data_IF_663732974853
#
_entry.id   IF_663732974853
#
_cell.length_a   1.000
_cell.length_b   1.000
_cell.length_c   1.000
_cell.angle_alpha   90.00
_cell.angle_beta   90.00
_cell.angle_gamma   90.00
#
_symmetry.space_group_name_H-M   'P 1'
#
loop_
_entity.id
_entity.type
_entity.pdbx_description
1 polymer ?
#
# COMPACT_ATOMS: atom_id res chain seq x y z
N UNK A 1 8.16 6.83 7.89
CA UNK A 1 8.12 5.41 6.69
C UNK A 1 8.74 5.94 5.79
N UNK A 2 7.91 7.04 4.69
CA UNK A 2 7.48 6.78 3.42
C UNK A 2 9.11 7.16 2.54
N UNK A 3 9.77 8.17 3.45
CA UNK A 3 10.76 8.52 2.83
C UNK A 3 12.33 7.46 2.79
N UNK A 4 12.11 6.90 3.57
CA UNK A 4 12.98 5.70 3.75
C UNK A 4 12.79 4.59 2.42
N UNK A 5 11.59 4.20 2.37
CA UNK A 5 11.39 3.19 1.31
C UNK A 5 11.95 4.24 0.11
N UNK A 6 11.48 5.01 -0.49
CA UNK A 6 12.00 5.92 -1.65
C UNK A 6 13.71 5.99 -1.79
N UNK A 7 14.08 6.06 -0.21
CA UNK A 7 15.41 6.22 -0.46
C UNK A 7 16.16 4.68 -0.96
N UNK A 8 16.00 4.31 -0.33
CA UNK A 8 16.41 2.40 -0.38
C UNK A 8 15.74 1.43 -1.77
N UNK A 9 14.37 2.23 -2.77
CA UNK A 9 14.28 2.06 -3.91
C UNK A 9 15.30 2.91 -4.56
N UNK A 10 15.52 4.54 -4.22
CA UNK A 10 16.79 5.24 -5.30
C UNK A 10 17.51 4.40 -4.85
N UNK A 11 18.38 4.09 -4.05
CA UNK A 11 19.29 3.61 -3.56
C UNK A 11 19.94 2.36 -4.78
N UNK A 12 18.73 1.49 -4.46
CA UNK A 12 18.70 0.12 -5.56
C UNK A 12 18.99 0.31 -7.30
N UNK A 13 17.91 1.12 -7.74
CA UNK A 13 18.08 1.44 -8.79
C UNK A 13 19.62 1.81 -9.07
N UNK A 14 20.04 3.02 -8.15
CA UNK A 14 21.43 3.54 -8.85
C UNK A 14 22.45 2.50 -8.30
N UNK A 15 22.37 1.83 -7.53
CA UNK A 15 23.28 0.19 -7.70
C UNK A 15 23.21 -0.49 -9.11
N UNK A 16 22.12 -0.95 -9.20
CA UNK A 16 21.60 -1.73 -10.71
C UNK A 16 22.31 -0.72 -11.93
N UNK A 17 22.07 0.42 -11.81
CA UNK A 17 22.40 1.16 -13.37
C UNK A 17 24.21 1.13 -12.90
N UNK A 18 24.28 1.62 -11.66
CA UNK A 18 25.99 1.53 -11.83
C UNK A 18 26.84 0.14 -11.93
N UNK A 19 26.33 -0.83 -11.60
CA UNK A 19 26.32 -2.08 -12.01
C UNK A 19 26.79 -2.18 -13.62
N UNK A 20 25.35 -1.53 -14.20
CA UNK A 20 25.25 -1.91 -15.89
C UNK A 20 26.40 -1.11 -16.23
N UNK A 21 26.55 0.45 -15.65
CA UNK A 21 27.74 1.19 -16.85
C UNK A 21 28.81 0.52 -16.42
N UNK A 22 29.44 -0.11 -15.23
CA UNK A 22 30.26 -0.54 -15.20
C UNK A 22 30.80 -2.06 -15.60
N UNK A 23 29.47 -2.61 -16.22
CA UNK A 23 29.70 -4.12 -16.94
C UNK A 23 29.90 -3.37 -18.56
N UNK A 24 29.00 -2.52 -18.41
CA UNK A 24 29.58 -2.20 -20.68
C UNK A 24 30.50 -1.44 -20.46
N UNK A 25 31.30 -0.77 -19.48
CA UNK A 25 32.55 -0.16 -19.12
C UNK A 25 33.28 -1.40 -19.80
N UNK A 26 33.09 -2.62 -18.76
CA UNK A 26 34.41 -3.44 -18.95
C UNK A 26 34.19 -4.18 -20.86
N UNK A 27 32.72 -4.29 -21.02
CA UNK A 27 33.01 -5.03 -22.36
C UNK A 27 33.48 -3.87 -23.32
N UNK A 28 33.47 -2.91 -23.06
CA UNK A 28 34.19 -1.85 -23.99
C UNK A 28 35.20 -2.57 -24.40
N UNK A 29 36.37 -2.67 -23.63
CA UNK A 29 37.65 -3.17 -23.73
C UNK A 29 37.84 -4.25 -23.95
N UNK A 30 37.31 -5.21 -23.96
CA UNK A 30 37.43 -6.76 -24.02
C UNK A 30 36.87 -7.14 -25.42
N UNK A 31 36.24 -6.46 -26.34
CA UNK A 31 35.11 -7.13 -27.62
C UNK A 31 35.91 -6.00 -28.72
N UNK A 32 36.30 -6.61 -29.57
CA UNK A 32 37.15 -6.18 -30.68
C UNK A 32 36.50 -5.26 -31.97
N UNK A 33 35.26 -5.67 -31.45
CA UNK A 33 34.11 -5.16 -33.20
C UNK A 33 33.83 -3.61 -32.06
N UNK A 34 34.06 -2.84 -32.31
CA UNK A 34 33.96 -1.32 -31.84
C UNK A 34 32.52 -0.76 -32.30
N UNK A 35 31.77 -1.29 -33.83
CA UNK A 35 30.62 -1.28 -33.42
C UNK A 35 29.11 -1.66 -32.99
N UNK A 36 29.77 -2.91 -32.39
CA UNK A 36 28.74 -3.60 -31.60
C UNK A 36 28.47 -3.40 -30.52
N UNK A 37 29.11 -2.40 -29.81
CA UNK A 37 29.54 -1.63 -28.72
C UNK A 37 29.00 -0.48 -28.59
N UNK A 38 28.66 0.35 -29.15
CA UNK A 38 27.80 1.27 -29.73
C UNK A 38 25.96 0.88 -28.65
N UNK A 39 25.55 -0.19 -29.10
CA UNK A 39 24.15 -0.54 -28.42
C UNK A 39 24.33 -0.41 -27.38
N UNK A 40 25.28 -1.36 -26.15
CA UNK A 40 25.55 -1.44 -25.75
C UNK A 40 25.13 -0.19 -24.04
N UNK A 41 25.27 0.88 -24.84
CA UNK A 41 25.22 2.16 -24.09
C UNK A 41 23.75 2.74 -23.66
N UNK A 42 22.97 1.79 -24.49
CA UNK A 42 21.51 2.35 -24.53
C UNK A 42 20.83 1.57 -23.22
N UNK A 43 21.45 0.23 -22.57
CA UNK A 43 20.57 -0.67 -21.37
C UNK A 43 21.34 0.24 -20.31
N UNK A 44 21.99 1.47 -19.74
CA UNK A 44 22.24 2.14 -18.68
C UNK A 44 21.46 3.80 -19.14
N UNK A 45 21.07 3.57 -20.23
CA UNK A 45 20.31 5.12 -21.00
C UNK A 45 19.00 4.65 -20.99
N UNK A 46 18.63 3.78 -20.99
CA UNK A 46 16.95 3.64 -20.86
C UNK A 46 16.70 3.39 -19.41
N UNK A 47 17.40 2.54 -18.56
CA UNK A 47 17.24 2.17 -17.39
C UNK A 47 17.55 3.38 -16.56
N UNK A 48 18.84 4.53 -17.03
CA UNK A 48 18.51 5.64 -16.24
C UNK A 48 17.28 6.73 -16.80
N UNK A 49 16.58 6.25 -17.85
CA UNK A 49 15.36 7.37 -18.18
C UNK A 49 14.09 6.82 -17.35
N UNK A 50 14.56 5.21 -17.56
CA UNK A 50 13.18 4.79 -16.74
C UNK A 50 13.07 5.13 -15.30
N UNK A 51 14.60 4.67 -14.20
CA UNK A 51 14.39 4.71 -13.15
C UNK A 51 14.47 6.08 -12.38
N UNK A 52 14.81 7.10 -13.51
CA UNK A 52 15.41 8.24 -12.64
C UNK A 52 14.54 9.54 -13.04
N UNK A 53 13.73 9.48 -14.12
CA UNK A 53 13.21 10.34 -14.92
C UNK A 53 13.74 10.68 -16.24
N UNK A 54 12.82 11.72 -16.98
CA UNK A 54 13.30 12.33 -18.05
C UNK A 54 14.84 13.05 -18.27
N UNK A 55 14.66 13.82 -17.34
CA UNK A 55 15.91 15.02 -17.24
C UNK A 55 17.07 14.46 -16.95
N UNK A 56 16.92 13.34 -16.05
CA UNK A 56 18.29 12.80 -15.46
C UNK A 56 18.49 11.75 -16.48
N UNK A 57 17.28 11.06 -17.21
CA UNK A 57 17.94 9.99 -18.40
C UNK A 57 18.71 10.89 -19.41
N UNK A 58 18.70 12.23 -19.86
CA UNK A 58 18.75 12.91 -20.61
C UNK A 58 20.30 12.74 -20.44
N UNK A 59 20.83 13.38 -19.62
CA UNK A 59 22.18 13.86 -18.43
C UNK A 59 22.40 12.42 -18.93
N UNK A 60 22.26 11.09 -18.82
CA UNK A 60 22.82 10.50 -18.96
C UNK A 60 23.58 10.06 -20.31
N UNK A 61 22.29 9.75 -20.92
CA UNK A 61 22.57 10.13 -22.85
C UNK A 61 23.71 11.19 -22.77
N UNK A 62 23.71 11.83 -22.61
CA UNK A 62 24.94 13.12 -22.99
C UNK A 62 25.89 12.48 -22.42
N UNK A 63 26.03 11.99 -21.43
CA UNK A 63 27.63 11.54 -20.73
C UNK A 63 27.74 10.13 -21.15
N UNK A 64 26.90 9.45 -21.91
CA UNK A 64 27.42 8.37 -22.91
C UNK A 64 28.01 8.90 -24.86
N UNK A 65 27.41 10.40 -24.62
CA UNK A 65 28.10 10.43 -25.90
C UNK A 65 29.08 11.28 -25.61
N UNK A 66 29.60 11.97 -24.91
CA UNK A 66 30.51 12.67 -24.34
C UNK A 66 31.69 11.32 -24.24
N UNK A 67 31.84 10.38 -23.52
CA UNK A 67 32.41 8.96 -23.32
C UNK A 67 33.16 8.40 -25.02
N UNK A 68 31.61 8.68 -25.73
CA UNK A 68 31.79 7.69 -26.64
C UNK A 68 32.76 8.37 -28.03
N UNK A 69 32.54 9.34 -27.88
CA UNK A 69 33.27 10.81 -29.01
C UNK A 69 34.75 11.12 -27.96
N UNK A 70 34.70 10.77 -26.72
CA UNK A 70 36.62 10.92 -26.57
C UNK A 70 37.32 9.69 -27.21
N UNK A 71 36.22 8.45 -26.56
CA UNK A 71 37.40 7.08 -27.64
C UNK A 71 37.21 7.21 -28.63
N UNK A 72 36.65 8.05 -29.41
CA UNK A 72 36.70 7.98 -31.08
C UNK A 72 37.70 9.21 -31.62
N UNK A 73 37.71 9.66 -30.82
CA UNK A 73 39.29 10.53 -30.76
C UNK A 73 40.32 10.12 -30.90
N UNK A 74 39.84 9.49 -29.76
CA UNK A 74 41.50 8.76 -28.84
C UNK A 74 41.88 7.62 -29.96
N UNK A 75 41.13 6.75 -30.29
CA UNK A 75 41.63 6.07 -31.10
C UNK A 75 40.79 6.06 -32.47
N UNK A 76 41.60 6.11 -33.57
CA UNK A 76 40.21 6.48 -34.80
C UNK A 76 40.39 5.09 -35.41
N UNK A 77 41.10 4.14 -35.57
CA UNK A 77 41.18 2.95 -35.91
C UNK A 77 39.94 1.82 -35.54
N UNK A 78 39.36 2.29 -34.44
CA UNK A 78 38.51 1.91 -33.68
C UNK A 78 36.68 2.41 -34.37
N UNK A 79 36.67 3.27 -35.26
CA UNK A 79 35.34 3.53 -35.30
C UNK A 79 35.17 4.11 -37.09
N UNK A 80 36.72 3.60 -38.10
CA UNK A 80 36.66 3.89 -39.92
C UNK A 80 35.54 3.00 -40.16
N UNK A 81 35.21 3.73 -41.30
CA UNK A 81 34.13 3.18 -41.98
C UNK A 81 35.03 2.04 -42.91
N UNK A 82 34.75 1.11 -43.29
CA UNK A 82 35.57 -0.04 -44.34
C UNK A 82 35.93 0.57 -45.78
N UNK A 83 35.11 1.90 -46.04
CA UNK A 83 36.01 2.89 -47.27
C UNK A 83 36.78 3.62 -47.38
N UNK A 84 37.61 4.05 -45.48
CA UNK A 84 38.16 5.09 -45.51
C UNK A 84 37.78 6.31 -45.57
N UNK A 85 36.58 6.65 -45.59
CA UNK A 85 36.41 8.36 -45.64
C UNK A 85 36.09 8.46 -43.90
N UNK A 86 36.91 9.66 -43.86
CA UNK A 86 36.74 9.70 -42.07
C UNK A 86 35.95 10.50 -41.65
N UNK A 87 35.16 11.59 -42.57
CA UNK A 87 33.96 12.29 -42.44
C UNK A 87 32.71 11.18 -41.94
N UNK A 88 32.56 10.29 -42.50
CA UNK A 88 31.66 9.04 -42.26
C UNK A 88 31.14 9.19 -40.51
N UNK A 89 32.24 8.75 -39.94
CA UNK A 89 32.52 8.37 -38.49
C UNK A 89 31.75 9.36 -37.90
N UNK A 90 31.71 10.83 -37.94
CA UNK A 90 30.98 11.78 -37.32
C UNK A 90 29.69 12.10 -37.31
N UNK A 91 28.96 11.47 -38.58
CA UNK A 91 27.71 11.36 -39.10
C UNK A 91 27.01 10.37 -38.03
N UNK A 92 27.27 9.10 -38.37
CA UNK A 92 26.82 7.67 -37.94
C UNK A 92 26.98 8.39 -36.20
N UNK A 93 27.92 8.57 -35.81
CA UNK A 93 27.70 8.66 -34.36
C UNK A 93 26.68 10.06 -33.93
N UNK A 94 26.89 10.71 -34.80
CA UNK A 94 25.76 11.61 -34.44
C UNK A 94 24.45 11.37 -34.30
N UNK A 95 24.00 10.71 -35.63
CA UNK A 95 22.96 9.59 -35.74
C UNK A 95 22.55 8.82 -34.63
N UNK A 96 23.36 7.62 -34.13
CA UNK A 96 23.70 7.45 -32.61
C UNK A 96 23.09 7.78 -31.66
N UNK A 97 23.77 9.10 -31.11
CA UNK A 97 23.68 9.96 -29.95
C UNK A 97 22.65 10.38 -30.09
N UNK A 98 21.71 11.23 -31.40
CA UNK A 98 20.52 11.91 -31.65
C UNK A 98 19.49 10.66 -31.53
N UNK A 99 19.80 9.48 -31.99
CA UNK A 99 18.65 8.14 -31.62
C UNK A 99 18.92 8.27 -29.69
N UNK A 100 19.77 7.94 -29.64
CA UNK A 100 20.06 7.35 -27.44
C UNK A 100 19.40 8.69 -26.89
N UNK A 101 19.57 9.41 -27.55
CA UNK A 101 19.15 10.95 -26.82
C UNK A 101 17.36 10.73 -26.75
N UNK A 102 17.06 10.86 -28.11
CA UNK A 102 15.74 11.10 -28.37
C UNK A 102 15.00 9.38 -27.87
N UNK A 103 15.98 8.86 -27.21
CA UNK A 103 15.10 7.13 -26.72
C UNK A 103 15.10 7.69 -25.28
N UNK A 104 16.28 8.38 -24.51
CA UNK A 104 16.28 8.72 -23.27
C UNK A 104 15.05 9.77 -23.09
N UNK A 105 14.74 10.63 -24.02
CA UNK A 105 13.77 11.75 -23.73
C UNK A 105 12.02 10.94 -23.83
N UNK A 106 12.35 10.05 -24.87
CA UNK A 106 10.91 9.34 -24.93
C UNK A 106 10.69 8.91 -24.00
N UNK A 107 11.44 7.64 -23.27
CA UNK A 107 11.32 6.64 -22.45
C UNK A 107 10.91 7.51 -21.14
N UNK A 108 11.97 8.45 -20.79
CA UNK A 108 11.57 9.19 -19.42
C UNK A 108 10.61 9.90 -19.08
N UNK A 109 10.16 10.52 -20.87
CA UNK A 109 8.91 11.00 -20.96
C UNK A 109 7.67 10.25 -20.42
N UNK A 110 7.65 8.99 -21.04
CA UNK A 110 6.56 7.92 -20.74
C UNK A 110 6.26 7.51 -19.20
N UNK A 111 7.78 7.38 -18.86
CA UNK A 111 7.56 7.13 -16.96
C UNK A 111 7.43 7.63 -16.64
N UNK A 112 7.29 9.36 -16.61
CA UNK A 112 7.01 10.55 -15.95
C UNK A 112 5.59 10.43 -15.99
N UNK A 113 4.63 10.31 -17.01
CA UNK A 113 3.15 10.55 -17.16
C UNK A 113 2.36 8.84 -16.95
N UNK A 114 3.23 7.84 -16.45
CA UNK A 114 2.86 6.66 -15.81
C UNK A 114 2.75 6.97 -15.03
N UNK A 115 4.13 7.44 -14.28
CA UNK A 115 3.89 7.78 -12.42
C UNK A 115 2.58 8.80 -11.93
N UNK A 116 2.76 9.69 -13.03
CA UNK A 116 1.53 10.81 -12.71
C UNK A 116 -0.15 9.96 -13.24
N UNK A 117 0.13 9.55 -13.79
CA UNK A 117 -1.51 8.65 -14.25
C UNK A 117 -1.66 7.88 -13.03
N UNK A 118 -0.57 7.05 -12.61
CA UNK A 118 -0.62 5.90 -11.25
C UNK A 118 -1.14 6.79 -10.07
N UNK A 119 -0.23 8.18 -9.51
CA UNK A 119 -0.57 8.81 -8.30
C UNK A 119 -1.65 9.67 -8.86
N UNK A 120 -2.52 10.19 -9.57
CA UNK A 120 -3.78 10.23 -9.99
C UNK A 120 -5.09 9.28 -9.56
N UNK A 121 -4.56 8.38 -9.77
CA UNK A 121 -5.21 7.24 -9.84
C UNK A 121 -5.33 7.00 -7.98
N UNK A 122 -4.60 7.20 -7.51
CA UNK A 122 -4.31 6.44 -5.90
C UNK A 122 -4.96 8.10 -5.45
N UNK A 123 -4.30 9.13 -5.57
CA UNK A 123 -5.27 10.24 -5.10
C UNK A 123 -7.18 10.40 -5.25
N UNK A 124 -7.46 9.49 -6.38
CA UNK A 124 -8.84 9.80 -7.02
C UNK A 124 -9.58 8.56 -5.87
N UNK A 125 -8.32 7.36 -5.68
CA UNK A 125 -9.11 6.25 -5.55
C UNK A 125 -9.11 6.95 -3.75
N UNK A 126 -8.10 7.47 -2.91
CA UNK A 126 -8.08 7.58 -1.42
C UNK A 126 -9.68 9.01 -1.68
N UNK A 127 -9.44 9.68 -2.17
CA UNK A 127 -10.46 11.08 -2.34
C UNK A 127 -11.97 9.90 -2.48
N UNK A 128 -12.18 9.04 -3.01
CA UNK A 128 -13.47 8.40 -3.09
C UNK A 128 -13.51 7.57 -1.47
N UNK A 129 -12.66 6.90 -1.33
CA UNK A 129 -12.88 6.06 -0.13
C UNK A 129 -13.38 7.40 0.96
N UNK A 130 -12.70 8.41 1.23
CA UNK A 130 -13.55 9.61 1.86
C UNK A 130 -14.68 10.16 1.77
N UNK A 131 -14.73 10.22 0.72
CA UNK A 131 -16.21 10.51 0.36
C UNK A 131 -17.17 9.80 0.83
N UNK A 132 -16.87 8.05 0.90
CA UNK A 132 -17.62 7.50 0.96
C UNK A 132 -17.37 7.26 2.66
N UNK A 133 -16.59 7.21 3.44
CA UNK A 133 -17.15 7.43 4.98
C UNK A 133 -17.25 8.53 5.59
N UNK A 134 -17.39 9.98 4.81
CA UNK A 134 -18.36 10.95 4.82
C UNK A 134 -20.20 10.72 4.30
N UNK A 135 -20.31 10.34 3.83
CA UNK A 135 -21.71 9.61 3.18
C UNK A 135 -21.95 8.84 4.43
N UNK A 136 -21.52 8.01 4.91
CA UNK A 136 -21.56 6.73 5.72
C UNK A 136 -21.85 7.77 7.59
N UNK A 137 -21.01 8.42 7.60
CA UNK A 137 -21.02 9.00 8.85
C UNK A 137 -22.46 10.48 8.64
N UNK A 138 -22.58 10.87 7.37
CA UNK A 138 -24.11 11.58 7.20
C UNK A 138 -25.20 10.98 7.58
N UNK A 139 -25.51 9.57 7.34
CA UNK A 139 -26.30 8.50 7.35
C UNK A 139 -26.47 8.40 8.87
N UNK A 140 -25.71 8.10 9.06
CA UNK A 140 -25.59 7.80 11.20
C UNK A 140 -25.14 8.79 11.87
N UNK A 141 -25.83 9.86 12.34
CA UNK A 141 -25.79 11.15 12.83
C UNK A 141 -25.29 10.78 14.47
N UNK A 142 -24.49 9.39 14.55
CA UNK A 142 -24.17 9.43 15.94
C UNK A 142 -22.47 9.56 15.77
N UNK A 143 -22.22 9.66 14.49
CA UNK A 143 -20.63 9.32 14.29
C UNK A 143 -20.17 10.52 13.48
N UNK A 144 -19.49 11.50 13.98
CA UNK A 144 -18.53 12.49 13.42
C UNK A 144 -17.19 11.81 13.29
N UNK A 145 -16.67 11.75 11.89
CA UNK A 145 -15.25 10.78 11.97
C UNK A 145 -15.45 9.73 13.10
N UNK A 146 -15.99 9.13 13.02
CA UNK A 146 -15.98 7.77 13.48
C UNK A 146 -15.27 6.38 12.47
N UNK A 147 -15.93 6.64 11.00
CA UNK A 147 -15.12 5.75 10.53
C UNK A 147 -13.47 5.78 10.49
N UNK A 148 -13.05 7.21 10.00
CA UNK A 148 -11.80 7.52 10.29
C UNK A 148 -11.13 7.23 11.63
N UNK A 149 -11.67 7.31 13.03
CA UNK A 149 -11.11 6.92 14.13
C UNK A 149 -10.79 5.43 14.08
N UNK A 150 -11.62 4.55 14.20
CA UNK A 150 -11.45 3.19 13.72
C UNK A 150 -10.66 2.86 13.04
N UNK A 151 -10.40 3.25 11.60
CA UNK A 151 -8.94 3.15 10.76
C UNK A 151 -7.88 3.35 11.20
N UNK A 152 -7.66 4.52 12.09
CA UNK A 152 -6.73 4.77 12.50
C UNK A 152 -5.91 4.04 13.74
N UNK A 153 -7.02 3.48 14.36
CA UNK A 153 -6.86 2.42 15.96
C UNK A 153 -6.50 1.36 14.81
N UNK A 154 -7.27 0.95 14.12
CA UNK A 154 -7.19 -0.85 13.42
C UNK A 154 -5.57 -0.52 12.72
N UNK A 155 -5.23 0.13 12.24
CA UNK A 155 -4.07 0.19 11.27
C UNK A 155 -3.09 0.17 12.71
N UNK A 156 -2.96 1.01 13.85
CA UNK A 156 -2.15 0.54 14.93
C UNK A 156 -1.67 -0.75 15.30
N UNK A 157 -3.23 -1.10 15.95
CA UNK A 157 -3.13 -2.95 16.12
C UNK A 157 -2.70 -3.68 15.14
N UNK A 158 -2.67 -3.42 13.65
CA UNK A 158 -2.07 -4.23 12.63
C UNK A 158 -0.84 -4.15 12.31
N UNK A 159 0.02 -2.91 12.51
CA UNK A 159 1.10 -2.52 12.32
C UNK A 159 1.83 -3.48 14.25
N UNK A 160 1.41 -3.38 14.99
CA UNK A 160 1.75 -4.23 16.05
C UNK A 160 1.56 -5.82 16.25
N UNK A 161 1.30 -6.14 15.53
CA UNK A 161 0.79 -7.68 14.84
C UNK A 161 1.89 -8.05 13.99
N UNK A 162 2.78 -7.04 13.58
CA UNK A 162 3.87 -7.19 12.14
C UNK A 162 3.03 -7.66 10.97
N UNK A 163 2.20 -7.07 10.64
CA UNK A 163 1.30 -7.18 9.41
C UNK A 163 2.16 -6.45 8.35
N UNK A 164 2.38 -6.95 6.80
CA UNK A 164 2.64 -5.67 5.96
C UNK A 164 2.14 -4.65 5.78
N UNK A 165 2.43 -3.58 5.32
CA UNK A 165 1.92 -2.14 4.99
C UNK A 165 1.06 -2.64 4.11
N UNK A 166 0.48 -3.72 2.98
CA UNK A 166 -0.15 -4.20 2.19
C UNK A 166 -1.47 -4.57 2.95
N UNK A 167 -1.56 -5.53 3.81
CA UNK A 167 -2.44 -5.95 4.93
C UNK A 167 -3.31 -4.83 5.67
N UNK A 168 -2.26 -3.93 6.13
CA UNK A 168 -2.26 -2.73 6.91
C UNK A 168 -3.51 -1.54 6.29
N UNK A 169 -3.13 -1.79 5.03
CA UNK A 169 -4.28 -0.64 3.95
C UNK A 169 -5.09 -1.14 3.75
N UNK A 170 -5.22 -2.69 3.49
CA UNK A 170 -6.65 -3.41 3.15
C UNK A 170 -7.66 -3.36 4.33
N UNK A 171 -6.57 -3.41 6.21
CA UNK A 171 -7.32 -3.58 7.21
C UNK A 171 -8.26 -1.82 7.42
N UNK A 172 -6.97 -0.62 7.11
CA UNK A 172 -7.81 0.73 6.89
C UNK A 172 -8.57 0.79 5.95
N UNK A 173 -8.88 0.48 4.86
CA UNK A 173 -9.85 0.56 4.15
C UNK A 173 -11.39 -0.33 4.43
N UNK A 174 -11.09 -1.48 5.10
CA UNK A 174 -12.05 -2.14 5.65
C UNK A 174 -12.75 -1.89 6.41
N UNK A 175 -11.66 -0.99 7.69
CA UNK A 175 -12.24 -0.16 8.61
C UNK A 175 -12.76 1.24 7.88
N UNK A 176 -12.63 1.85 7.26
CA UNK A 176 -13.85 3.20 6.97
C UNK A 176 -15.22 2.56 6.09
N UNK A 177 -14.78 1.41 5.30
CA UNK A 177 -15.96 0.70 4.74
C UNK A 177 -16.83 -0.23 5.62
N UNK A 178 -16.31 -0.41 6.92
CA UNK A 178 -17.26 -1.64 7.91
C UNK A 178 -18.68 -1.12 8.10
N UNK A 179 -19.04 0.14 7.54
CA UNK A 179 -20.50 0.51 8.22
C UNK A 179 -21.08 0.77 6.87
N UNK A 180 -20.90 0.70 5.38
CA UNK A 180 -20.61 1.29 4.19
C UNK A 180 -22.33 0.51 4.30
N UNK A 181 -23.06 -0.33 4.76
CA UNK A 181 -24.26 -0.91 4.10
C UNK A 181 -25.32 -0.27 5.47
N UNK A 182 -25.26 0.44 6.31
CA UNK A 182 -25.97 1.37 6.94
C UNK A 182 -26.89 2.52 5.81
N UNK A 183 -26.35 2.50 4.89
CA UNK A 183 -26.80 3.48 3.94
C UNK A 183 -28.29 3.07 3.21
N UNK A 184 -28.48 1.43 3.52
CA UNK A 184 -29.58 0.68 3.07
C UNK A 184 -30.21 0.17 3.94
N UNK A 185 -29.96 0.92 5.43
CA UNK A 185 -31.44 0.73 6.86
C UNK A 185 -31.44 1.73 6.90
N UNK A 186 -33.13 1.71 7.36
CA UNK A 186 -34.41 2.28 7.62
C UNK A 186 -33.43 3.34 8.35
N UNK A 187 -34.01 5.06 8.25
CA UNK A 187 -32.94 5.93 8.90
C UNK A 187 -34.19 5.54 10.57
N UNK A 188 -35.28 5.28 10.56
CA UNK A 188 -35.83 5.61 11.52
C UNK A 188 -35.34 4.43 12.45
N UNK A 189 -35.05 2.95 12.12
CA UNK A 189 -33.73 1.87 12.81
C UNK A 189 -32.77 2.32 13.42
N UNK A 190 -31.98 3.24 12.30
CA UNK A 190 -30.88 3.84 12.73
C UNK A 190 -30.68 4.76 13.76
N UNK A 191 -31.83 5.59 14.16
CA UNK A 191 -32.65 6.96 14.96
C UNK A 191 -32.61 5.91 16.28
N UNK A 192 -33.03 5.08 16.37
CA UNK A 192 -33.35 4.35 17.79
C UNK A 192 -32.14 3.89 18.71
N UNK A 193 -31.77 5.35 19.45
CA UNK A 193 -30.41 5.15 20.11
C UNK A 193 -30.45 3.88 21.73
N UNK A 194 -31.62 3.51 21.46
CA UNK A 194 -32.11 2.38 22.57
C UNK A 194 -33.30 1.62 22.45
N UNK A 195 -33.56 0.22 22.44
CA UNK A 195 -34.68 -0.63 22.37
C UNK A 195 -34.87 -0.98 20.78
N UNK A 196 -34.26 -0.98 20.35
CA UNK A 196 -34.77 -2.17 18.82
C UNK A 196 -35.83 -3.45 19.36
N UNK A 197 -36.67 -3.60 18.42
CA UNK A 197 -37.57 -4.44 18.15
C UNK A 197 -36.58 -5.90 17.86
N UNK A 198 -37.12 -7.13 18.23
CA UNK A 198 -36.43 -8.15 17.85
C UNK A 198 -36.17 -8.06 15.96
N UNK A 199 -37.25 -7.45 15.44
CA UNK A 199 -36.87 -7.44 13.46
C UNK A 199 -36.54 -6.00 13.75
N UNK A 200 -36.52 -5.21 13.77
CA UNK A 200 -35.33 -3.85 14.14
C UNK A 200 -34.13 -4.47 13.94
N UNK A 201 -33.88 -5.01 15.02
CA UNK A 201 -31.99 -5.76 15.23
C UNK A 201 -31.65 -6.41 14.30
N UNK A 202 -32.65 -7.49 13.47
CA UNK A 202 -32.72 -8.28 12.25
C UNK A 202 -32.43 -7.44 11.01
N UNK A 203 -33.00 -6.36 11.06
CA UNK A 203 -33.06 -5.83 10.15
C UNK A 203 -31.75 -4.61 10.14
N UNK A 204 -30.98 -4.65 11.18
CA UNK A 204 -29.88 -3.88 11.55
C UNK A 204 -29.14 -4.32 11.00
N UNK A 205 -28.93 -6.01 11.20
CA UNK A 205 -27.36 -6.80 11.00
C UNK A 205 -27.24 -6.83 9.72
N UNK A 206 -28.53 -6.99 8.87
CA UNK A 206 -28.17 -6.62 7.18
C UNK A 206 -27.02 -5.78 6.65
N UNK A 207 -26.67 -4.96 7.87
CA UNK A 207 -25.86 -3.87 6.91
C UNK A 207 -24.61 -4.70 6.71
N UNK A 208 -24.09 -5.98 7.36
CA UNK A 208 -22.42 -6.45 7.08
C UNK A 208 -22.67 -7.02 5.75
N UNK A 209 -24.09 -7.78 5.49
CA UNK A 209 -24.51 -8.28 3.89
C UNK A 209 -24.20 -7.13 2.83
N UNK A 210 -25.46 -6.69 3.33
CA UNK A 210 -25.73 -5.26 2.62
C UNK A 210 -24.21 -4.53 1.93
N UNK A 211 -23.35 -3.94 2.84
CA UNK A 211 -22.44 -3.09 2.92
C UNK A 211 -20.82 -4.24 1.96
N UNK A 212 -20.78 -5.65 2.64
CA UNK A 212 -19.94 -7.26 1.66
C UNK A 212 -20.53 -6.92 0.23
N UNK A 213 -22.03 -6.85 -0.06
CA UNK A 213 -22.27 -7.19 -1.34
C UNK A 213 -21.80 -5.68 -2.15
N UNK A 214 -22.59 -4.35 -1.74
CA UNK A 214 -21.71 -3.01 -2.09
C UNK A 214 -20.47 -3.25 -2.72
N UNK A 215 -18.95 -3.51 -1.42
CA UNK A 215 -17.92 -3.33 -2.07
C UNK A 215 -17.71 -4.53 -2.70
N UNK A 216 -18.42 -5.64 -2.89
CA UNK A 216 -17.98 -6.72 -4.15
C UNK A 216 -18.21 -6.33 -5.43
N UNK A 217 -19.06 -5.60 -5.63
CA UNK A 217 -19.88 -4.82 -6.50
C UNK A 217 -18.22 -4.39 -7.64
N UNK A 218 -17.84 -3.42 -6.84
CA UNK A 218 -16.74 -2.64 -6.90
C UNK A 218 -16.03 -3.28 -7.78
N UNK A 219 -15.36 -4.62 -7.20
CA UNK A 219 -14.50 -5.61 -7.52
C UNK A 219 -12.96 -5.19 -7.24
N UNK A 220 -11.76 -5.85 -8.02
CA UNK A 220 -10.64 -5.52 -8.02
C UNK A 220 -10.01 -5.45 -6.90
N UNK A 221 -9.51 -4.18 -6.37
CA UNK A 221 -8.91 -3.70 -5.27
C UNK A 221 -9.58 -3.82 -3.85
N UNK A 222 -11.11 -3.75 -4.10
CA UNK A 222 -11.64 -4.02 -2.79
C UNK A 222 -12.20 -5.39 -2.10
N UNK A 223 -11.82 -6.02 -3.03
CA UNK A 223 -11.98 -7.85 -2.87
C UNK A 223 -11.69 -8.53 -1.49
N UNK A 224 -10.72 -8.09 -0.85
CA UNK A 224 -9.83 -8.44 -0.25
C UNK A 224 -10.19 -7.80 1.38
N UNK A 225 -11.14 -6.78 1.07
CA UNK A 225 -11.31 -5.98 2.18
C UNK A 225 -13.41 -6.68 2.47
N UNK A 226 -13.91 -7.13 1.65
CA UNK A 226 -15.28 -8.05 1.91
C UNK A 226 -15.75 -8.46 3.24
N UNK A 227 -14.32 -9.51 3.24
CA UNK A 227 -14.62 -10.52 4.29
C UNK A 227 -14.49 -9.47 5.75
N UNK A 228 -13.66 -8.45 5.53
CA UNK A 228 -13.59 -7.44 6.98
C UNK A 228 -14.79 -6.81 7.31
N UNK A 229 -15.67 -6.69 6.72
CA UNK A 229 -16.75 -5.72 6.49
C UNK A 229 -17.91 -6.69 6.72
N UNK A 230 -18.07 -7.97 5.84
CA UNK A 230 -18.82 -8.79 6.08
C UNK A 230 -19.33 -9.71 7.93
N UNK A 231 -17.79 -9.66 8.39
CA UNK A 231 -18.07 -10.27 9.84
C UNK A 231 -17.01 -9.36 10.86
N UNK A 232 -17.37 -7.96 10.69
CA UNK A 232 -16.67 -7.04 12.06
C UNK A 232 -17.72 -7.36 12.90
N UNK A 233 -18.36 -7.66 12.65
CA UNK A 233 -19.70 -8.08 14.28
C UNK A 233 -19.63 -9.41 14.52
N UNK A 234 -18.30 -10.55 14.43
CA UNK A 234 -18.43 -11.64 14.87
C UNK A 234 -17.69 -11.61 16.01
N UNK A 235 -17.98 -12.48 17.08
CA UNK A 235 -16.92 -12.53 18.41
C UNK A 235 -16.51 -13.82 18.27
N UNK A 236 -15.50 -13.80 19.00
CA UNK A 236 -14.11 -14.74 19.05
C UNK A 236 -15.04 -15.69 19.76
N UNK A 237 -16.39 -15.79 20.76
CA UNK A 237 -17.37 -17.08 21.25
C UNK A 237 -18.12 -17.82 20.50
N UNK A 238 -18.23 -17.01 19.40
CA UNK A 238 -19.44 -17.58 17.94
C UNK A 238 -20.74 -16.90 18.44
N UNK A 239 -20.64 -15.63 19.07
CA UNK A 239 -21.96 -15.11 19.68
C UNK A 239 -22.30 -13.96 18.44
N UNK A 240 -21.53 -13.74 17.50
CA UNK A 240 -21.68 -12.85 17.08
C UNK A 240 -22.66 -12.89 15.69
N UNK A 241 -22.27 -12.56 14.89
CA UNK A 241 -23.88 -12.33 13.89
C UNK A 241 -24.31 -13.60 13.02
N UNK A 242 -23.27 -14.38 12.67
CA UNK A 242 -23.55 -15.14 11.20
C UNK A 242 -22.45 -16.41 12.35
N UNK A 243 -22.18 -16.62 13.40
CA UNK A 243 -21.28 -17.56 14.43
C UNK A 243 -20.55 -18.04 13.89
N UNK A 244 -19.41 -16.80 13.42
CA UNK A 244 -17.75 -17.37 13.10
C UNK A 244 -17.37 -17.16 14.87
N UNK A 245 -16.29 -18.46 15.07
CA UNK A 245 -16.06 -18.70 16.34
C UNK A 245 -14.08 -18.55 16.02
N UNK A 246 -13.69 -17.53 17.26
CA UNK A 246 -12.29 -18.07 17.49
C UNK A 246 -11.36 -17.96 16.04
N UNK A 247 -10.69 -17.87 15.46
CA UNK A 247 -9.69 -17.97 14.29
C UNK A 247 -10.56 -18.23 12.90
N UNK A 248 -11.85 -19.14 12.44
CA UNK A 248 -12.48 -18.83 11.92
C UNK A 248 -12.88 -17.23 11.41
N UNK A 249 -12.28 -16.40 12.62
CA UNK A 249 -13.29 -15.20 11.75
C UNK A 249 -11.88 -14.47 11.66
N UNK A 250 -11.87 -13.63 10.08
CA UNK A 250 -11.02 -13.35 9.33
C UNK A 250 -10.10 -11.70 10.26
N UNK A 251 -9.11 -12.03 10.51
CA UNK A 251 -7.86 -11.36 11.12
C UNK A 251 -8.60 -10.19 11.01
N UNK A 252 -8.72 -9.28 9.81
CA UNK A 252 -8.92 -7.76 9.83
C UNK A 252 -10.02 -7.39 10.32
N UNK A 253 -11.39 -8.73 10.35
CA UNK A 253 -12.32 -8.64 11.25
C UNK A 253 -12.70 -8.17 12.55
N UNK A 254 -11.76 -8.98 13.19
CA UNK A 254 -11.08 -8.55 14.72
C UNK A 254 -10.27 -8.11 14.87
N UNK A 255 -9.63 -7.38 14.20
CA UNK A 255 -8.76 -5.83 14.49
C UNK A 255 -9.93 -4.62 14.37
N UNK A 256 -10.90 -4.88 12.90
CA UNK A 256 -11.54 -3.66 13.09
C UNK A 256 -12.43 -3.96 14.12
N UNK A 257 -13.52 -4.89 14.58
CA UNK A 257 -14.39 -5.32 15.61
C UNK A 257 -13.67 -4.75 17.23
N UNK A 258 -12.47 -4.53 17.28
CA UNK A 258 -11.72 -3.99 18.46
C UNK A 258 -11.32 -2.74 18.38
N UNK A 259 -10.88 -2.18 17.65
CA UNK A 259 -11.01 -0.76 17.03
C UNK A 259 -12.17 -0.04 17.24
N UNK A 260 -13.46 -0.41 16.59
CA UNK A 260 -14.58 -0.06 16.48
C UNK A 260 -14.73 0.25 17.79
N UNK A 261 -15.62 -1.39 18.92
CA UNK A 261 -15.58 -1.14 20.15
C UNK A 261 -14.94 -0.13 21.00
N UNK A 262 -13.51 0.20 20.86
CA UNK A 262 -12.79 1.19 21.66
C UNK A 262 -13.19 2.43 21.12
N UNK A 263 -13.49 2.56 19.99
CA UNK A 263 -14.19 4.37 19.54
C UNK A 263 -15.14 3.92 20.33
N UNK A 264 -16.23 3.37 20.24
CA UNK A 264 -17.29 3.31 21.05
C UNK A 264 -17.58 3.35 22.14
N UNK A 265 -16.35 3.21 23.06
CA UNK A 265 -16.29 3.35 24.81
C UNK A 265 -15.56 4.51 24.47
N UNK A 266 -14.41 5.20 23.97
CA UNK A 266 -13.99 6.27 24.30
C UNK A 266 -14.79 7.61 24.29
N UNK A 267 -15.73 7.63 23.15
CA UNK A 267 -16.18 8.90 22.57
C UNK A 267 -17.68 8.89 22.69
N UNK A 268 -17.96 9.92 22.87
CA UNK A 268 -19.47 10.33 23.17
C UNK A 268 -20.41 9.69 22.60
N UNK A 269 -21.51 9.15 22.57
CA UNK A 269 -22.53 8.79 22.12
C UNK A 269 -23.76 9.86 22.29
N UNK A 270 -25.08 9.77 21.74
CA UNK A 270 -26.50 10.30 21.94
C UNK A 270 -27.12 10.62 23.77
N UNK A 271 -26.66 9.01 23.91
CA UNK A 271 -27.29 8.52 25.16
C UNK A 271 -26.01 8.47 26.59
N UNK A 272 -25.01 8.79 26.13
CA UNK A 272 -23.84 8.33 26.95
C UNK A 272 -22.67 9.17 26.78
N UNK A 273 -21.99 9.89 27.81
CA UNK A 273 -20.98 10.11 27.93
C UNK A 273 -19.91 8.96 27.78
N UNK A 274 -18.53 9.09 26.71
CA UNK A 274 -17.09 8.65 26.39
C UNK A 274 -16.66 8.23 27.90
N UNK A 275 -16.21 6.74 27.90
CA UNK A 275 -15.32 6.49 29.27
C UNK A 275 -13.91 6.83 28.79
N UNK A 276 -13.28 6.94 30.24
CA UNK A 276 -11.42 6.97 30.06
C UNK A 276 -11.08 5.90 29.29
N UNK A 277 -9.69 6.07 28.83
CA UNK A 277 -8.76 5.07 27.96
C UNK A 277 -8.75 3.93 28.99
N UNK A 278 -8.44 4.24 30.40
CA UNK A 278 -8.34 3.43 31.01
C UNK A 278 -9.50 1.81 31.29
N UNK A 279 -10.51 3.13 31.46
CA UNK A 279 -11.75 2.04 31.79
C UNK A 279 -12.38 1.28 30.30
N UNK A 280 -12.07 2.05 28.76
CA UNK A 280 -11.63 1.18 27.59
C UNK A 280 -11.01 -0.35 27.81
N UNK A 281 -9.91 -0.33 28.30
CA UNK A 281 -8.88 -1.31 28.23
C UNK A 281 -9.67 -2.13 29.01
N UNK A 282 -10.29 -1.57 30.58
CA UNK A 282 -10.79 -3.00 31.88
C UNK A 282 -11.68 -3.50 30.84
N UNK A 283 -12.40 -2.88 30.24
CA UNK A 283 -13.63 -3.36 29.25
C UNK A 283 -13.69 -4.25 28.27
N UNK A 284 -12.19 -4.10 27.86
CA UNK A 284 -11.55 -4.78 26.19
C UNK A 284 -11.10 -5.62 27.13
N UNK A 285 -10.73 -6.36 28.24
CA UNK A 285 -9.94 -7.36 29.18
C UNK A 285 -10.94 -7.71 29.70
N UNK A 286 -12.24 -7.64 30.25
CA UNK A 286 -12.66 -8.02 31.07
C UNK A 286 -14.39 -8.20 30.18
N UNK A 287 -14.48 -7.68 28.94
CA UNK A 287 -15.41 -8.07 28.27
C UNK A 287 -15.45 -9.08 26.93
N UNK A 288 -15.84 -9.73 26.86
CA UNK A 288 -16.61 -10.99 25.95
C UNK A 288 -16.30 -10.20 24.39
N UNK A 289 -15.35 -11.11 23.74
CA UNK A 289 -15.00 -12.00 22.75
C UNK A 289 -14.31 -11.28 21.71
N UNK A 290 -13.19 -10.66 21.34
CA UNK A 290 -12.42 -10.07 20.47
C UNK A 290 -10.86 -10.36 20.78
N UNK A 291 -10.29 -11.70 20.84
CA UNK A 291 -9.30 -11.99 20.68
C UNK A 291 -8.41 -12.03 19.65
N UNK A 292 -7.18 -11.12 19.19
CA UNK A 292 -6.78 -11.10 17.93
C UNK A 292 -5.17 -11.87 18.51
N UNK A 293 -5.60 -13.56 17.81
CA UNK A 293 -4.60 -14.58 17.75
C UNK A 293 -4.34 -14.86 16.48
N UNK A 294 -2.47 -14.45 16.16
CA UNK A 294 -2.06 -14.63 14.90
C UNK A 294 -2.02 -16.28 14.80
N UNK A 295 -2.16 -17.19 13.73
CA UNK A 295 -1.75 -18.48 13.47
C UNK A 295 -0.15 -18.93 13.78
N UNK A 296 0.47 -19.35 14.51
CA UNK A 296 2.02 -19.72 14.81
C UNK A 296 2.25 -20.50 13.93
N UNK A 297 2.76 -19.60 12.81
CA UNK A 297 3.91 -20.56 11.85
C UNK A 297 5.21 -20.33 12.69
N UNK A 298 5.28 -21.49 13.00
CA UNK A 298 6.97 -22.13 13.29
C UNK A 298 7.98 -21.19 13.97
N UNK A 299 7.70 -20.97 15.41
CA UNK A 299 8.79 -20.36 15.74
C UNK A 299 9.80 -21.73 16.78
N UNK A 300 11.25 -21.64 16.06
CA UNK A 300 12.27 -22.83 16.44
C UNK A 300 11.91 -23.19 18.21
N UNK A 301 11.83 -23.86 18.04
CA UNK A 301 11.72 -24.81 19.54
C UNK A 301 13.17 -24.57 19.96
N UNK A 302 13.29 -23.91 21.53
CA UNK A 302 14.08 -24.01 21.85
C UNK A 302 14.10 -22.79 23.06
N UNK A 303 13.42 -24.03 24.31
CA UNK A 303 13.69 -23.25 25.72
C UNK A 303 12.04 -23.46 26.36
N UNK A 304 12.11 -24.29 27.02
CA UNK A 304 10.93 -24.76 28.13
C UNK A 304 10.99 -23.80 29.23
N UNK A 305 10.06 -22.86 29.54
CA UNK A 305 10.19 -21.56 30.16
C UNK A 305 8.04 -21.12 30.45
N UNK A 306 7.72 -21.42 31.23
CA UNK A 306 6.22 -21.48 31.05
C UNK A 306 5.41 -19.68 30.55
N UNK A 307 4.52 -19.64 30.40
CA UNK A 307 3.68 -18.53 30.19
C UNK A 307 3.91 -17.04 29.08
N UNK A 308 2.80 -17.64 28.72
CA UNK A 308 1.84 -16.47 28.19
C UNK A 308 1.04 -16.81 26.79
N UNK A 309 -0.37 -17.06 27.12
CA UNK A 309 -0.96 -17.37 25.67
C UNK A 309 -1.00 -15.79 25.01
N UNK A 310 -1.82 -16.13 23.59
CA UNK A 310 -1.65 -14.75 22.45
C UNK A 310 -2.33 -14.15 22.97
N UNK A 311 -2.81 -13.30 24.22
CA UNK A 311 -3.67 -12.02 24.42
C UNK A 311 -3.36 -10.82 23.94
N UNK A 312 -1.99 -10.49 23.51
CA UNK A 312 -2.01 -9.57 24.64
C UNK A 312 -1.16 -8.55 23.02
N UNK A 313 -1.74 -8.26 21.91
CA UNK A 313 -1.16 -7.71 20.81
C UNK A 313 -1.70 -6.14 20.47
N UNK A 314 -3.29 -6.33 20.46
CA UNK A 314 -4.11 -5.04 20.33
C UNK A 314 -3.74 -4.09 21.74
N UNK A 315 -3.42 -4.79 22.66
CA UNK A 315 -3.56 -3.82 24.13
C UNK A 315 -2.36 -3.20 24.34
N UNK A 316 -0.92 -3.44 23.18
CA UNK A 316 0.21 -3.02 23.67
C UNK A 316 -0.28 -1.81 22.50
N UNK A 317 -0.71 -1.84 21.32
CA UNK A 317 -1.26 -0.85 20.58
C UNK A 317 -2.00 0.62 21.15
N UNK A 318 -2.90 0.20 22.13
CA UNK A 318 -3.30 1.43 22.77
C UNK A 318 -2.51 2.16 23.86
N UNK A 319 -1.80 1.09 24.80
CA UNK A 319 -0.73 1.92 25.55
C UNK A 319 0.46 2.76 25.41
N UNK A 320 0.54 2.71 24.14
CA UNK A 320 1.62 3.39 23.79
C UNK A 320 1.24 4.90 23.46
N UNK A 321 -0.08 5.39 23.53
CA UNK A 321 -0.86 6.66 23.31
C UNK A 321 -1.33 7.34 24.41
N UNK A 322 -0.70 7.34 25.83
CA UNK A 322 -0.57 8.18 27.38
C UNK A 322 -0.03 8.93 26.95
#
# INVERSE_FOLDING_TARGET
MRARSRIREVNTGLLVLLGIVGVTGVLNFLVPDPRAFLNLYYLPVVLGAYLLGRRRGVLWALLACLIVIGLASADESRFIAAAGVTWTRWLDLGTWGGILLLTAYMVGSLYESNEAQLRELQDAYHGVVEIMSKLIDSVDRYTENHSGRVAEHAMRIARDLGLSEAEVEDIRVGAILHDIGKVDVSIDVLRKAAGLSAEEYAEMQTHVDKGALLVRSVGGILRHVVPMIAFHHERWDGTGYKGLAGEAIPLGARVIAIADTYDAIVNDRSYRRGRTHAQALVIIRGGQGVAVARRAESWPSGHVGARSRPRNAAIRAFSDTA
#
